data_IF_918664954382
#
_entry.id   IF_918664954382
#
_cell.length_a   1.000
_cell.length_b   1.000
_cell.length_c   1.000
_cell.angle_alpha   90.00
_cell.angle_beta   90.00
_cell.angle_gamma   90.00
#
_symmetry.space_group_name_H-M   'P 1'
#
loop_
_entity.id
_entity.type
_entity.pdbx_description
1 polymer ?
#
# COMPACT_ATOMS: atom_id res chain seq x y z
N UNK A 1 -15.88 33.29 4.97
CA UNK A 1 -14.72 32.58 4.29
C UNK A 1 -14.48 31.84 3.38
N UNK A 2 -14.25 32.46 2.27
CA UNK A 2 -14.00 32.05 1.01
C UNK A 2 -13.37 30.15 0.96
N UNK A 3 -13.95 29.09 0.74
CA UNK A 3 -12.75 28.18 1.19
C UNK A 3 -11.41 28.53 0.11
N UNK A 4 -10.07 27.48 0.62
CA UNK A 4 -9.37 27.62 0.02
C UNK A 4 -8.71 26.11 -0.28
N UNK A 5 -7.96 26.26 -1.08
CA UNK A 5 -7.00 24.79 -1.44
C UNK A 5 -5.74 25.33 -1.00
N UNK A 6 -5.06 24.26 -0.06
CA UNK A 6 -3.75 24.23 -0.20
C UNK A 6 -3.05 23.38 -0.31
N UNK A 7 -1.98 23.47 -0.97
CA UNK A 7 -0.84 22.46 -1.55
C UNK A 7 0.48 22.79 -1.21
N UNK A 8 1.17 21.19 -0.22
CA UNK A 8 2.33 21.51 0.14
C UNK A 8 3.21 20.40 -0.87
N UNK A 9 4.16 20.69 -1.64
CA UNK A 9 4.97 19.77 -2.47
C UNK A 9 6.74 20.00 -2.42
N UNK A 10 7.21 18.79 -2.80
CA UNK A 10 8.79 19.07 -3.48
C UNK A 10 8.61 17.81 -4.41
N UNK A 11 10.06 17.94 -4.78
CA UNK A 11 10.36 16.70 -5.99
C UNK A 11 11.56 16.07 -5.20
N UNK A 12 11.66 14.76 -4.74
CA UNK A 12 12.26 14.27 -3.68
C UNK A 12 13.56 13.91 -4.49
N UNK A 13 14.76 13.15 -4.21
CA UNK A 13 15.88 12.52 -4.94
C UNK A 13 15.41 11.69 -6.08
N UNK A 14 14.60 10.84 -5.79
CA UNK A 14 14.47 9.81 -6.41
C UNK A 14 13.25 10.18 -7.48
N UNK A 15 13.35 11.41 -7.58
CA UNK A 15 12.78 12.02 -9.04
C UNK A 15 11.23 11.82 -8.92
N UNK A 16 10.53 12.17 -7.60
CA UNK A 16 9.06 11.78 -7.29
C UNK A 16 8.75 13.20 -6.97
N UNK A 17 7.41 13.84 -7.79
CA UNK A 17 6.92 14.73 -7.13
C UNK A 17 5.83 14.62 -6.49
N UNK A 18 6.06 14.73 -5.14
CA UNK A 18 5.22 14.52 -4.21
C UNK A 18 4.42 15.92 -3.76
N UNK A 19 3.27 15.54 -3.56
CA UNK A 19 2.14 16.68 -4.20
C UNK A 19 0.87 16.47 -2.53
N UNK A 20 0.59 17.23 -1.80
CA UNK A 20 -0.41 16.89 -0.81
C UNK A 20 -1.31 18.20 -0.72
N UNK A 21 -2.33 17.94 -0.74
CA UNK A 21 -3.70 18.97 -1.19
C UNK A 21 -4.64 18.65 -0.47
N UNK A 22 -5.22 20.03 0.79
CA UNK A 22 -6.00 19.68 1.72
C UNK A 22 -6.79 20.98 1.74
N UNK A 23 -8.08 20.78 2.30
CA UNK A 23 -8.48 22.56 2.77
C UNK A 23 -8.17 23.11 3.82
N UNK A 24 -7.20 22.78 4.75
CA UNK A 24 -6.70 23.25 6.00
C UNK A 24 -5.19 23.20 5.71
N UNK A 25 -4.32 24.37 5.91
CA UNK A 25 -2.92 24.33 5.39
C UNK A 25 -2.36 23.47 6.64
N UNK A 26 -2.40 22.88 7.77
CA UNK A 26 -1.44 22.43 8.81
C UNK A 26 -1.51 21.33 8.41
N UNK A 27 -3.12 20.64 7.44
CA UNK A 27 -2.78 19.12 7.40
C UNK A 27 -2.09 18.76 5.97
N UNK A 28 -2.37 20.01 5.28
CA UNK A 28 -1.31 19.60 4.15
C UNK A 28 -0.35 19.69 3.79
N UNK A 29 0.29 21.06 4.89
CA UNK A 29 2.00 20.48 5.22
C UNK A 29 2.39 19.07 6.16
N UNK A 30 1.55 18.61 6.93
CA UNK A 30 2.12 17.60 7.89
C UNK A 30 2.04 15.87 6.94
N UNK A 31 1.05 16.13 6.31
CA UNK A 31 0.56 15.14 5.41
C UNK A 31 1.84 14.70 4.17
N UNK A 32 2.03 15.92 3.74
CA UNK A 32 2.89 15.99 3.09
C UNK A 32 4.32 15.84 3.53
N UNK A 33 4.76 16.12 4.77
CA UNK A 33 6.25 15.67 5.52
C UNK A 33 5.81 14.29 5.54
N UNK A 34 4.64 13.61 5.94
CA UNK A 34 5.27 12.01 6.71
C UNK A 34 5.40 11.11 5.42
N UNK A 35 5.12 12.09 3.96
CA UNK A 35 5.34 11.30 2.54
C UNK A 35 6.69 11.58 2.36
N UNK A 36 6.92 12.45 2.39
CA UNK A 36 9.00 12.76 2.20
C UNK A 36 9.80 12.64 3.56
N UNK A 37 9.42 12.56 4.60
CA UNK A 37 10.30 11.91 5.87
C UNK A 37 11.10 11.07 5.23
N UNK A 38 11.03 9.85 4.58
CA UNK A 38 11.59 8.43 4.52
C UNK A 38 12.55 8.64 3.38
N UNK A 39 12.86 9.90 2.16
CA UNK A 39 13.93 10.33 1.54
C UNK A 39 14.57 11.14 2.34
N UNK A 40 14.98 11.44 4.25
CA UNK A 40 15.51 12.54 4.10
C UNK A 40 15.16 13.98 4.58
N UNK A 41 13.86 14.14 3.84
CA UNK A 41 13.39 15.74 3.61
C UNK A 41 12.98 16.24 4.91
N UNK A 42 13.01 17.53 5.46
CA UNK A 42 12.65 18.14 6.33
C UNK A 42 11.43 19.02 5.99
N UNK A 43 10.69 19.12 7.30
CA UNK A 43 9.39 20.06 7.01
C UNK A 43 9.68 21.68 6.24
N UNK A 44 11.02 21.94 5.77
CA UNK A 44 11.18 22.87 5.31
C UNK A 44 11.64 22.90 3.86
N UNK A 45 11.42 21.89 3.04
CA UNK A 45 11.87 21.68 1.75
C UNK A 45 10.55 21.51 1.28
N UNK A 46 9.28 21.38 1.97
CA UNK A 46 7.96 21.35 1.21
C UNK A 46 7.91 22.99 0.57
N UNK A 47 7.71 23.49 -0.50
CA UNK A 47 6.95 24.67 -1.08
C UNK A 47 5.61 24.52 -0.79
N UNK A 48 5.24 25.79 -0.82
CA UNK A 48 3.22 25.84 -0.31
C UNK A 48 3.12 27.11 -1.29
N UNK A 49 1.49 26.69 -1.98
CA UNK A 49 0.94 27.21 -2.73
C UNK A 49 -0.46 27.27 -2.10
N UNK A 50 -1.23 28.50 -2.34
CA UNK A 50 -2.76 28.12 -1.65
C UNK A 50 -3.65 29.00 -2.90
N UNK A 51 -5.10 28.74 -3.07
CA UNK A 51 -5.95 29.07 -4.30
C UNK A 51 -6.97 29.54 -3.32
N UNK A 52 -7.71 30.57 -3.63
CA UNK A 52 -8.92 31.03 -3.10
C UNK A 52 -10.09 30.36 -3.83
N UNK A 53 -11.40 29.82 -3.56
CA UNK A 53 -12.24 29.81 -4.35
C UNK A 53 -13.15 30.95 -4.30
N UNK A 54 -14.05 31.28 -5.22
CA UNK A 54 -15.12 32.05 -5.17
C UNK A 54 -16.05 31.82 -3.85
N UNK A 55 -17.16 33.31 -3.76
CA UNK A 55 -18.01 32.70 -2.27
C UNK A 55 -18.97 31.63 -2.71
N UNK A 56 -19.58 32.06 -4.00
CA UNK A 56 -19.98 31.04 -4.96
C UNK A 56 -19.97 30.24 -5.92
N UNK A 57 -19.28 28.73 -5.89
CA UNK A 57 -18.58 27.78 -6.31
C UNK A 57 -19.15 26.06 -6.53
N UNK A 58 -18.70 25.66 -7.68
CA UNK A 58 -18.89 24.09 -7.64
C UNK A 58 -17.28 23.21 -7.92
N UNK A 59 -17.84 22.40 -8.29
CA UNK A 59 -17.05 20.78 -8.38
C UNK A 59 -16.57 21.56 -9.44
N UNK A 60 -16.82 22.31 -10.83
CA UNK A 60 -15.98 22.39 -11.79
C UNK A 60 -14.79 23.81 -11.02
N UNK A 61 -15.55 24.47 -10.82
CA UNK A 61 -14.62 25.66 -9.59
C UNK A 61 -12.88 25.04 -9.22
N UNK A 62 -13.77 24.15 -8.28
CA UNK A 62 -12.30 23.49 -7.61
C UNK A 62 -11.54 23.14 -8.40
N UNK A 63 -11.88 22.28 -9.40
CA UNK A 63 -11.19 21.39 -10.17
C UNK A 63 -10.33 22.47 -10.99
N UNK A 64 -11.17 23.78 -11.50
CA UNK A 64 -10.10 24.45 -12.53
C UNK A 64 -9.39 25.30 -11.72
N UNK A 65 -9.62 25.77 -10.27
CA UNK A 65 -8.36 26.02 -9.27
C UNK A 65 -7.35 25.17 -8.97
N UNK A 66 -7.50 23.96 -8.50
CA UNK A 66 -6.27 22.75 -8.45
C UNK A 66 -5.92 22.84 -9.89
N UNK A 67 -6.43 22.53 -11.21
CA UNK A 67 -5.17 22.44 -11.91
C UNK A 67 -4.25 23.96 -12.43
N UNK A 68 -5.21 25.49 -12.25
CA UNK A 68 -4.67 25.91 -12.04
C UNK A 68 -3.08 25.83 -10.92
N UNK A 69 -3.24 25.59 -10.06
CA UNK A 69 -2.24 25.62 -8.70
C UNK A 69 -1.59 24.71 -9.23
N UNK A 70 -1.91 23.49 -9.81
CA UNK A 70 -0.64 22.23 -10.52
C UNK A 70 0.28 22.91 -11.82
N UNK A 71 -0.33 23.78 -12.13
CA UNK A 71 0.55 24.54 -13.34
C UNK A 71 1.49 25.00 -13.04
N UNK A 72 1.90 25.90 -11.57
CA UNK A 72 2.45 26.54 -11.18
C UNK A 72 3.75 25.53 -10.98
N UNK A 73 3.09 23.61 -10.13
CA UNK A 73 4.41 23.11 -9.96
C UNK A 73 5.25 22.17 -11.18
N UNK A 74 4.46 22.03 -11.88
CA UNK A 74 4.36 21.23 -13.28
C UNK A 74 5.52 21.60 -14.05
N UNK A 75 5.89 23.03 -14.19
CA UNK A 75 7.44 23.36 -14.11
C UNK A 75 8.47 23.67 -13.37
N UNK A 76 8.06 22.77 -11.95
CA UNK A 76 9.14 23.64 -10.92
C UNK A 76 10.46 22.65 -11.04
N UNK A 77 10.61 21.36 -12.07
CA UNK A 77 12.07 20.47 -12.24
C UNK A 77 11.05 19.25 -12.81
N UNK A 78 11.85 18.40 -13.16
CA UNK A 78 12.37 16.90 -13.65
C UNK A 78 11.65 16.00 -12.54
N UNK A 79 11.06 15.23 -13.17
CA UNK A 79 10.29 14.26 -12.48
C UNK A 79 9.52 13.28 -12.90
N UNK A 80 9.96 12.05 -12.58
CA UNK A 80 9.59 10.71 -13.44
C UNK A 80 8.00 9.77 -12.65
N UNK A 81 7.19 9.74 -11.53
CA UNK A 81 6.42 9.59 -10.67
C UNK A 81 5.92 10.75 -10.29
N UNK A 82 4.40 10.66 -9.80
CA UNK A 82 3.78 11.84 -9.16
C UNK A 82 2.99 11.33 -7.85
N UNK A 83 3.13 11.20 -6.83
CA UNK A 83 2.15 10.78 -5.36
C UNK A 83 1.41 11.91 -5.10
N UNK A 84 0.13 11.94 -5.39
CA UNK A 84 -0.82 13.04 -4.97
C UNK A 84 -1.76 11.86 -3.72
N UNK A 85 -1.75 13.05 -2.42
CA UNK A 85 -2.23 13.00 -1.55
C UNK A 85 -3.30 13.77 -1.19
N UNK A 86 -4.66 13.64 -0.91
CA UNK A 86 -5.70 14.84 -0.73
C UNK A 86 -7.19 14.11 0.17
N UNK A 87 -7.95 15.33 0.15
CA UNK A 87 -8.77 14.34 0.54
C UNK A 87 -9.76 14.58 -0.33
N UNK A 88 -10.70 12.95 0.53
CA UNK A 88 -12.01 12.79 -0.76
C UNK A 88 -12.93 13.61 -1.31
N UNK A 89 -12.77 14.63 -0.50
CA UNK A 89 -13.72 15.28 -0.46
C UNK A 89 -13.08 16.58 -0.85
N UNK A 90 -12.39 17.74 -1.05
CA UNK A 90 -11.80 18.55 -1.57
C UNK A 90 -12.61 19.74 -1.94
N UNK A 91 -12.71 20.02 -0.80
CA UNK A 91 -13.45 21.83 -0.96
C UNK A 91 -15.22 21.15 -1.56
N UNK A 92 -15.30 19.90 -1.46
CA UNK A 92 -16.91 20.26 -1.57
C UNK A 92 -17.92 20.83 -0.04
N UNK A 93 -19.07 21.04 -0.76
CA UNK A 93 -20.55 21.54 -0.13
C UNK A 93 -20.41 20.65 0.91
N UNK A 94 -20.33 19.55 1.09
CA UNK A 94 -21.15 18.74 2.00
C UNK A 94 -19.58 17.56 2.33
N UNK A 95 -19.37 16.87 4.00
CA UNK A 95 -18.42 16.35 3.92
C UNK A 95 -18.25 14.91 3.74
N UNK A 96 -19.84 14.44 3.04
CA UNK A 96 -19.87 13.26 2.75
C UNK A 96 -19.91 12.91 0.97
N UNK A 97 -19.54 14.06 0.43
CA UNK A 97 -20.24 14.58 -0.99
C UNK A 97 -17.81 14.16 -1.29
N UNK A 98 -18.20 13.42 -2.81
CA UNK A 98 -16.67 12.80 -3.16
C UNK A 98 -16.57 14.17 -3.91
N UNK A 99 -15.36 14.53 -3.71
CA UNK A 99 -14.74 15.06 -5.04
C UNK A 99 -14.69 14.69 -6.30
N UNK A 100 -15.41 14.89 -7.20
CA UNK A 100 -15.50 13.53 -8.67
C UNK A 100 -13.81 13.86 -9.19
N UNK A 101 -13.32 15.01 -9.52
CA UNK A 101 -12.12 15.57 -10.22
C UNK A 101 -11.08 14.24 -9.60
N UNK A 102 -10.82 14.20 -8.78
CA UNK A 102 -9.93 12.59 -7.92
C UNK A 102 -10.21 11.57 -8.63
N UNK A 103 -11.54 11.21 -9.10
CA UNK A 103 -11.84 9.82 -9.34
C UNK A 103 -11.81 9.84 -10.91
N UNK A 104 -11.75 10.50 -11.79
CA UNK A 104 -12.43 10.91 -13.08
C UNK A 104 -10.87 10.70 -14.13
N UNK A 105 -9.75 10.78 -13.24
CA UNK A 105 -8.18 10.82 -14.15
C UNK A 105 -7.92 11.87 -14.58
N UNK A 106 -8.72 13.24 -13.96
CA UNK A 106 -8.07 14.03 -13.91
C UNK A 106 -6.55 14.80 -14.05
N UNK A 107 -5.90 14.21 -12.60
CA UNK A 107 -4.86 13.64 -12.28
C UNK A 107 -3.53 13.29 -13.24
N UNK A 108 -4.30 12.14 -13.54
CA UNK A 108 -3.30 11.45 -14.59
C UNK A 108 -3.27 12.42 -15.94
N UNK A 109 -4.64 12.65 -16.30
CA UNK A 109 -4.19 13.52 -17.63
C UNK A 109 -3.89 14.54 -17.62
N UNK A 110 -3.35 15.59 -16.66
CA UNK A 110 -2.42 16.35 -15.86
C UNK A 110 -1.09 16.07 -16.21
N UNK A 111 -0.78 14.73 -15.83
CA UNK A 111 0.69 14.59 -15.98
C UNK A 111 0.97 13.29 -16.68
N UNK A 112 0.50 13.92 -18.19
CA UNK A 112 1.00 12.39 -18.95
C UNK A 112 2.19 12.05 -19.31
N UNK A 113 2.28 10.46 -19.04
CA UNK A 113 3.37 9.89 -19.52
C UNK A 113 4.01 9.67 -17.90
N UNK A 114 3.90 10.22 -16.73
CA UNK A 114 4.18 9.55 -15.09
C UNK A 114 3.16 8.77 -14.95
N UNK A 115 4.13 7.92 -13.71
CA UNK A 115 2.98 7.11 -13.15
C UNK A 115 2.82 8.20 -12.03
N UNK A 116 1.41 7.97 -11.81
CA UNK A 116 0.34 8.83 -11.05
C UNK A 116 0.01 7.81 -9.58
N UNK A 117 0.31 7.75 -8.98
CA UNK A 117 -0.69 7.28 -7.20
C UNK A 117 -1.08 8.09 -6.52
N UNK A 118 -2.83 7.85 -6.37
CA UNK A 118 -3.30 8.69 -5.64
C UNK A 118 -3.35 8.41 -4.35
N UNK A 119 -3.50 9.06 -3.40
CA UNK A 119 -3.69 8.61 -2.24
C UNK A 119 -4.32 9.73 -1.45
N UNK A 120 -6.23 9.01 -1.18
CA UNK A 120 -7.05 9.68 -1.10
C UNK A 120 -7.44 9.18 0.46
N UNK A 121 -7.81 10.58 1.12
CA UNK A 121 -8.07 9.99 2.73
C UNK A 121 -9.00 10.65 3.37
N UNK A 122 -9.76 10.44 4.38
CA UNK A 122 -11.05 11.18 5.11
C UNK A 122 -10.67 10.60 6.38
N UNK A 123 -10.88 11.54 7.52
CA UNK A 123 -11.10 11.50 9.11
C UNK A 123 -12.62 10.43 9.35
N UNK A 124 -13.54 10.05 8.44
CA UNK A 124 -14.33 9.55 8.50
C UNK A 124 -14.80 8.32 8.07
N UNK A 125 -14.79 6.70 8.23
CA UNK A 125 -14.53 5.63 7.78
C UNK A 125 -16.12 5.81 6.75
N UNK A 126 -17.36 6.03 7.32
CA UNK A 126 -18.32 5.75 6.31
C UNK A 126 -18.15 6.60 4.82
N UNK A 127 -17.23 7.73 5.12
CA UNK A 127 -16.83 8.34 3.40
C UNK A 127 -16.14 7.46 2.74
N UNK A 128 -14.94 6.92 3.43
CA UNK A 128 -14.22 6.28 3.12
C UNK A 128 -14.65 4.89 2.02
N UNK A 129 -15.30 4.24 3.07
CA UNK A 129 -16.20 3.21 2.46
C UNK A 129 -17.14 3.41 1.03
N UNK A 130 -18.05 4.80 0.79
CA UNK A 130 -18.35 5.54 -0.17
C UNK A 130 -17.63 5.79 -1.10
N UNK A 131 -16.33 5.92 -1.08
CA UNK A 131 -15.46 6.04 -1.87
C UNK A 131 -15.19 5.09 -2.65
N UNK A 132 -14.81 4.06 -1.42
CA UNK A 132 -14.60 2.06 -1.95
C UNK A 132 -15.51 1.49 -2.83
N UNK A 133 -16.94 2.08 -2.57
CA UNK A 133 -17.89 1.38 -3.10
C UNK A 133 -18.11 2.56 -4.55
N UNK A 134 -17.61 3.21 -4.86
CA UNK A 134 -17.49 4.55 -6.16
C UNK A 134 -16.61 3.90 -7.21
N UNK A 135 -15.18 3.92 -6.43
CA UNK A 135 -13.98 3.23 -7.15
C UNK A 135 -14.54 1.97 -7.32
N UNK A 136 -14.77 1.16 -6.63
CA UNK A 136 -15.49 -0.26 -7.59
C UNK A 136 -16.23 -0.31 -8.32
N UNK A 137 -17.30 0.45 -8.61
CA UNK A 137 -18.62 0.98 -9.74
C UNK A 137 -17.83 1.30 -11.02
N UNK A 138 -16.70 2.09 -10.82
CA UNK A 138 -16.06 2.89 -12.30
C UNK A 138 -14.84 2.37 -12.87
N UNK A 139 -14.43 1.13 -11.94
CA UNK A 139 -12.99 -0.23 -12.35
C UNK A 139 -11.65 1.06 -12.31
N UNK A 140 -11.84 1.83 -10.59
CA UNK A 140 -10.63 2.58 -10.61
C UNK A 140 -9.02 1.89 -10.17
N UNK A 141 -7.88 2.78 -11.11
CA UNK A 141 -6.55 2.08 -10.69
C UNK A 141 -5.63 3.53 -10.01
N UNK A 142 -4.49 2.80 -9.62
CA UNK A 142 -3.90 3.99 -9.22
C UNK A 142 -4.26 4.82 -8.02
N UNK A 143 -4.81 4.11 -7.16
CA UNK A 143 -5.49 4.69 -5.73
C UNK A 143 -5.53 4.34 -4.90
N UNK A 144 -5.01 4.81 -3.44
CA UNK A 144 -4.88 4.12 -1.90
C UNK A 144 -6.41 5.22 -1.59
N UNK A 145 -7.64 4.33 -1.25
CA UNK A 145 -8.41 4.94 -0.45
C UNK A 145 -8.37 4.59 1.03
N UNK A 146 -8.03 5.44 2.06
CA UNK A 146 -7.73 5.44 3.38
C UNK A 146 -8.42 6.22 4.36
N UNK A 147 -8.54 5.73 5.53
CA UNK A 147 -9.33 7.04 6.54
C UNK A 147 -7.68 7.39 7.59
N UNK A 148 -7.73 8.24 7.74
CA UNK A 148 -6.65 9.28 7.95
C UNK A 148 -5.42 9.02 9.06
N UNK A 149 -4.64 9.10 9.71
CA UNK A 149 -3.77 8.51 10.54
C UNK A 149 -4.30 9.01 11.75
N UNK A 150 -4.25 8.27 12.87
CA UNK A 150 -5.36 8.23 13.98
C UNK A 150 -6.68 8.08 14.13
N UNK A 151 -7.40 7.74 13.57
CA UNK A 151 -8.80 7.18 13.50
C UNK A 151 -8.49 5.90 13.76
N UNK A 152 -9.48 5.66 15.05
CA UNK A 152 -9.84 4.28 15.51
C UNK A 152 -9.80 3.19 14.81
N UNK A 153 -10.79 3.35 13.56
CA UNK A 153 -11.36 2.13 12.46
C UNK A 153 -10.14 2.68 11.38
N UNK A 154 -8.98 1.36 11.56
CA UNK A 154 -8.01 1.57 10.07
C UNK A 154 -8.66 1.19 9.01
N UNK A 155 -9.22 2.07 7.79
CA UNK A 155 -9.43 1.67 6.66
C UNK A 155 -9.22 1.99 5.65
N UNK A 156 -8.19 0.99 4.51
CA UNK A 156 -7.41 1.08 3.45
C UNK A 156 -7.60 0.40 2.46
N UNK A 157 -7.95 0.85 1.30
CA UNK A 157 -7.81 0.25 0.13
C UNK A 157 -7.11 0.60 -1.33
N UNK A 158 -6.24 -0.25 -1.48
CA UNK A 158 -5.20 0.12 -3.16
C UNK A 158 -6.07 -0.28 -4.03
N UNK A 159 -5.36 0.09 -4.82
CA UNK A 159 -6.36 -0.05 -6.74
C UNK A 159 -5.11 -0.04 -7.54
N UNK A 160 -4.98 -0.90 -8.69
CA UNK A 160 -5.79 -2.18 -8.34
C UNK A 160 -5.58 -2.99 -7.22
N UNK A 161 -6.38 -4.03 -6.58
CA UNK A 161 -6.16 -4.68 -5.55
C UNK A 161 -5.05 -5.37 -5.19
N UNK A 162 -3.88 -4.99 -4.38
CA UNK A 162 -2.69 -5.94 -4.50
C UNK A 162 -2.90 -7.73 -4.59
N UNK A 163 -2.42 -8.40 -4.90
CA UNK A 163 -2.51 -9.87 -4.98
C UNK A 163 -1.92 -9.99 -3.88
N UNK A 164 -2.32 -9.46 -2.50
CA UNK A 164 -2.16 -10.04 -0.79
C UNK A 164 -3.71 -10.66 -1.15
N UNK A 165 -3.45 -12.07 -0.89
CA UNK A 165 -4.32 -13.00 -0.54
C UNK A 165 -5.54 -12.29 -0.14
N UNK A 166 -7.02 -12.55 -0.13
CA UNK A 166 -7.96 -12.41 1.01
C UNK A 166 -7.58 -13.36 2.14
N UNK A 167 -7.17 -12.56 3.28
CA UNK A 167 -7.48 -12.60 4.30
C UNK A 167 -8.54 -12.49 4.84
N UNK A 168 -9.95 -12.80 4.18
CA UNK A 168 -11.33 -13.06 4.73
C UNK A 168 -11.20 -14.74 3.84
N UNK A 169 -10.64 -14.89 4.49
CA UNK A 169 -10.39 -16.56 4.87
C UNK A 169 -10.58 -17.04 6.16
N UNK A 170 -11.67 -17.38 7.07
CA UNK A 170 -11.38 -18.19 8.01
C UNK A 170 -11.01 -19.15 8.21
N UNK A 171 -9.36 -18.82 8.45
CA UNK A 171 -8.77 -20.14 8.33
C UNK A 171 -9.14 -20.89 9.56
N UNK A 172 -9.90 -21.62 9.55
CA UNK A 172 -10.37 -22.90 10.50
C UNK A 172 -8.95 -23.44 10.81
N UNK A 173 -8.05 -22.89 11.76
CA UNK A 173 -7.08 -23.06 12.84
C UNK A 173 -7.60 -24.76 12.70
N UNK A 174 -6.82 -25.61 11.97
CA UNK A 174 -6.68 -27.00 12.42
C UNK A 174 -6.46 -27.30 14.22
N UNK A 175 -7.73 -27.84 14.94
CA UNK A 175 -7.88 -28.00 16.07
C UNK A 175 -6.27 -28.99 16.34
N UNK A 176 -5.61 -28.82 17.10
CA UNK A 176 -4.34 -29.83 16.92
C UNK A 176 -4.71 -30.98 17.87
N UNK A 177 -4.51 -32.00 17.33
CA UNK A 177 -4.86 -33.46 18.34
C UNK A 177 -4.74 -33.50 19.43
N UNK A 178 -4.83 -33.56 20.51
CA UNK A 178 -4.48 -33.16 21.77
C UNK A 178 -3.94 -34.92 22.57
N UNK A 179 -3.68 -36.10 21.41
CA UNK A 179 -2.97 -36.79 21.48
C UNK A 179 -1.77 -36.90 20.90
N UNK A 180 -1.18 -36.21 20.52
CA UNK A 180 0.32 -36.28 20.12
C UNK A 180 1.08 -35.54 20.88
N UNK A 181 0.74 -35.05 22.31
CA UNK A 181 1.82 -34.39 23.51
C UNK A 181 2.14 -35.30 24.80
N UNK A 182 1.88 -36.18 24.33
CA UNK A 182 2.46 -37.11 25.18
C UNK A 182 3.63 -38.06 24.73
N UNK A 183 5.03 -37.42 24.47
CA UNK A 183 5.81 -38.40 24.81
C UNK A 183 7.10 -37.94 26.17
N UNK A 184 7.75 -38.70 26.91
CA UNK A 184 8.12 -38.40 27.83
C UNK A 184 9.67 -37.68 28.26
N UNK A 185 9.60 -36.64 29.18
CA UNK A 185 10.72 -35.84 29.54
C UNK A 185 12.31 -36.47 29.25
N UNK A 186 12.82 -35.94 28.26
CA UNK A 186 13.52 -36.19 27.73
C UNK A 186 15.13 -35.37 29.17
N UNK A 187 15.86 -36.12 29.22
CA UNK A 187 17.00 -35.62 30.46
C UNK A 187 18.39 -35.12 29.50
N UNK A 188 18.28 -33.72 29.05
CA UNK A 188 19.50 -33.78 27.97
C UNK A 188 20.69 -33.14 28.68
N UNK A 189 21.96 -34.15 28.54
CA UNK A 189 22.94 -34.11 29.03
C UNK A 189 24.20 -33.77 28.06
N UNK A 190 23.28 -33.68 27.13
CA UNK A 190 24.70 -33.66 26.03
C UNK A 190 23.95 -32.66 24.64
N UNK A 191 25.02 -31.81 23.91
CA UNK A 191 24.92 -30.76 23.13
C UNK A 191 24.33 -31.54 22.00
N UNK A 192 24.78 -33.06 21.42
CA UNK A 192 24.54 -33.40 20.62
C UNK A 192 23.19 -33.89 20.50
N UNK A 193 22.54 -34.58 21.49
CA UNK A 193 21.11 -34.70 21.67
C UNK A 193 19.60 -33.90 20.78
N UNK A 194 20.33 -32.66 21.36
CA UNK A 194 19.40 -31.48 20.70
C UNK A 194 19.39 -31.20 19.41
N UNK A 195 20.05 -31.64 18.46
CA UNK A 195 20.44 -32.17 16.65
C UNK A 195 19.13 -32.96 16.48
N UNK A 196 19.17 -33.97 17.19
CA UNK A 196 18.36 -34.80 16.86
C UNK A 196 16.63 -34.59 17.14
N UNK A 197 16.26 -33.57 17.87
CA UNK A 197 15.31 -33.51 18.57
C UNK A 197 14.64 -31.97 17.96
N UNK A 198 15.70 -31.55 17.38
CA UNK A 198 15.34 -30.50 16.83
C UNK A 198 14.60 -30.96 15.05
N UNK A 199 15.10 -32.12 14.64
CA UNK A 199 15.38 -32.41 13.50
C UNK A 199 13.45 -32.78 13.11
N UNK A 200 13.35 -32.57 13.94
CA UNK A 200 11.23 -33.79 13.59
C UNK A 200 10.49 -32.48 14.06
N UNK A 201 11.11 -31.14 13.86
CA UNK A 201 10.27 -30.00 13.91
C UNK A 201 10.40 -29.22 12.23
N UNK A 202 9.23 -29.74 11.65
CA UNK A 202 8.95 -28.87 9.92
C UNK A 202 8.60 -30.12 9.20
N UNK A 203 7.81 -31.26 9.05
CA UNK A 203 7.85 -32.00 8.07
C UNK A 203 6.11 -31.80 7.82
N UNK A 204 5.68 -31.17 7.01
CA UNK A 204 4.38 -30.89 6.15
C UNK A 204 4.44 -32.45 5.33
N UNK A 205 3.77 -33.10 6.07
CA UNK A 205 2.94 -34.11 4.80
C UNK A 205 1.99 -34.03 3.65
N UNK A 206 2.85 -34.07 2.68
CA UNK A 206 1.95 -33.74 1.80
C UNK A 206 1.02 -35.08 1.39
N UNK A 207 -0.21 -35.44 1.07
CA UNK A 207 -0.81 -36.23 0.97
C UNK A 207 -0.64 -36.55 -0.38
N UNK A 208 -0.18 -37.36 -0.80
CA UNK A 208 -0.15 -38.68 -2.05
C UNK A 208 -0.97 -39.74 -1.59
N UNK A 209 -2.20 -40.07 -1.59
CA UNK A 209 -2.83 -41.72 -1.42
C UNK A 209 -2.07 -42.62 -2.68
N UNK A 210 -1.54 -43.56 -2.18
CA UNK A 210 -1.66 -45.34 -2.31
C UNK A 210 -1.37 -45.57 -3.77
N UNK A 211 -0.70 -46.23 -4.07
CA UNK A 211 -0.66 -47.92 -3.82
C UNK A 211 0.59 -48.80 -4.45
N UNK A 212 0.94 -49.83 -3.26
CA UNK A 212 1.83 -50.96 -4.00
C UNK A 212 2.79 -50.95 -4.90
N UNK A 213 3.72 -51.78 -4.84
CA UNK A 213 3.94 -53.51 -3.90
C UNK A 213 5.13 -53.74 -4.36
N UNK A 214 6.09 -54.04 -3.11
CA UNK A 214 7.52 -54.63 -2.62
C UNK A 214 7.81 -55.79 -3.74
N UNK A 215 8.99 -56.09 -3.75
CA UNK A 215 10.91 -55.59 -3.46
C UNK A 215 11.67 -56.51 -4.37
N UNK A 216 12.77 -56.88 -4.40
CA UNK A 216 14.01 -57.13 -3.89
C UNK A 216 15.39 -57.13 -5.10
N UNK A 217 16.28 -56.91 -4.16
CA UNK A 217 17.62 -57.66 -3.92
C UNK A 217 18.70 -56.75 -5.09
N UNK A 218 19.89 -56.20 -4.52
CA UNK A 218 21.21 -56.41 -4.79
C UNK A 218 21.66 -56.24 -6.13
N UNK A 219 23.03 -56.28 -6.57
CA UNK A 219 24.30 -55.19 -5.25
C UNK A 219 25.05 -54.96 -6.65
N UNK A 220 26.46 -54.19 -5.90
CA UNK A 220 27.56 -53.74 -7.12
C UNK A 220 27.99 -52.60 -7.58
N UNK A 221 29.05 -51.67 -6.87
CA UNK A 221 30.16 -50.74 -6.89
C UNK A 221 31.05 -51.69 -8.61
N UNK A 222 31.76 -51.19 -9.00
CA UNK A 222 32.67 -49.62 -8.89
C UNK A 222 33.64 -49.38 -9.94
N UNK A 223 33.69 -48.36 -10.03
CA UNK A 223 35.03 -47.58 -10.81
C UNK A 223 34.82 -45.70 -11.48
N UNK A 224 35.45 -45.17 -10.70
CA UNK A 224 36.96 -44.44 -11.50
C UNK A 224 37.10 -44.26 -12.37
N UNK A 225 37.63 -42.83 -13.39
CA UNK A 225 37.87 -42.02 -12.60
C UNK A 225 38.15 -40.60 -13.45
N UNK A 226 38.45 -39.24 -12.66
CA UNK A 226 38.80 -37.82 -12.93
C UNK A 226 39.17 -37.91 -14.71
N UNK A 227 39.14 -36.86 -15.50
CA UNK A 227 40.18 -36.31 -15.11
C UNK A 227 40.07 -34.72 -16.30
N UNK A 228 39.75 -33.56 -15.61
CA UNK A 228 40.26 -31.89 -15.96
C UNK A 228 41.13 -31.81 -17.20
N UNK A 229 41.06 -30.74 -17.91
CA UNK A 229 41.39 -29.74 -18.54
C UNK A 229 41.35 -29.54 -20.04
N UNK A 230 41.47 -28.81 -20.65
CA UNK A 230 41.63 -27.74 -20.54
C UNK A 230 41.45 -25.82 -21.17
#
# INVERSE_FOLDING_TARGET
MSPKIYISYTITPNKELVISSYHDKFQSTMNGFTLIKKDGLKPGDLKKIEGELPEQYDNSDVKKKLIELLTTIKNSGDFDRVTYRGDLNLCTHKKEDLAPFLFDQTLNNFFPGKEVQLILESGNAEYVEGAIKFADKIGLTGVILQTKSGNKEALSKTYPPSVSNNSKAEASVPIPESRALTQPTVNIEDVHTLSDALGNIGIFNTSSADTGTTPTNEVSKPGFTTKTNE
#
